data_IF_610822856554
#
_entry.id   IF_610822856554
#
_cell.length_a   1.000
_cell.length_b   1.000
_cell.length_c   1.000
_cell.angle_alpha   90.00
_cell.angle_beta   90.00
_cell.angle_gamma   90.00
#
_symmetry.space_group_name_H-M   'P 1'
#
loop_
_entity.id
_entity.type
_entity.pdbx_description
1 polymer ?
#
# COMPACT_ATOMS: atom_id res chain seq x y z
N UNK A 1 -22.84 27.81 -20.39
CA UNK A 1 -23.98 26.86 -20.12
C UNK A 1 -24.05 25.74 -20.83
N UNK A 2 -23.21 24.21 -20.89
CA UNK A 2 -23.68 23.37 -19.85
C UNK A 2 -21.92 22.70 -19.98
N UNK A 3 -21.63 22.49 -18.77
CA UNK A 3 -20.52 21.56 -18.22
C UNK A 3 -21.22 20.48 -17.37
N UNK A 4 -21.27 19.40 -18.25
CA UNK A 4 -21.77 18.20 -18.11
C UNK A 4 -20.70 17.99 -17.23
N UNK A 5 -20.93 18.07 -15.90
CA UNK A 5 -19.98 17.67 -14.41
C UNK A 5 -20.02 15.98 -14.52
N UNK A 6 -19.23 15.29 -15.71
CA UNK A 6 -19.30 14.05 -15.48
C UNK A 6 -18.62 13.49 -14.69
N UNK A 7 -18.54 13.55 -13.03
CA UNK A 7 -18.38 13.13 -11.99
C UNK A 7 -16.79 12.06 -12.54
N UNK A 8 -17.55 10.98 -12.66
CA UNK A 8 -16.28 9.62 -13.41
C UNK A 8 -15.28 10.09 -14.16
N UNK A 9 -15.14 11.47 -14.60
CA UNK A 9 -14.14 11.69 -15.61
C UNK A 9 -12.60 12.22 -14.52
N UNK A 10 -13.20 12.60 -13.51
CA UNK A 10 -12.64 13.56 -12.67
C UNK A 10 -12.16 12.50 -11.32
N UNK A 11 -12.45 11.30 -11.42
CA UNK A 11 -12.30 10.53 -10.07
C UNK A 11 -11.46 9.19 -10.87
N UNK A 12 -9.69 9.42 -10.55
CA UNK A 12 -8.97 7.69 -11.30
C UNK A 12 -9.83 6.48 -10.69
N UNK A 13 -10.52 6.79 -9.31
CA UNK A 13 -10.46 5.49 -9.02
C UNK A 13 -12.18 4.58 -9.36
N UNK A 14 -12.73 5.58 -10.23
CA UNK A 14 -14.07 5.53 -10.46
C UNK A 14 -14.09 5.31 -12.42
N UNK A 15 -12.34 5.02 -13.19
CA UNK A 15 -12.06 5.09 -14.69
C UNK A 15 -12.29 3.20 -15.06
N UNK A 16 -12.72 3.21 -15.93
CA UNK A 16 -13.18 1.95 -16.32
C UNK A 16 -11.21 1.27 -16.55
N UNK A 17 -10.59 0.35 -16.65
CA UNK A 17 -9.33 -0.49 -15.91
C UNK A 17 -9.31 -1.76 -16.92
N UNK A 18 -8.31 -1.60 -17.98
CA UNK A 18 -8.40 -2.54 -18.63
C UNK A 18 -7.17 -3.66 -18.34
N UNK A 19 -7.12 -4.66 -18.75
CA UNK A 19 -6.38 -5.71 -18.81
C UNK A 19 -5.13 -5.39 -17.58
N UNK A 20 -4.94 -5.86 -16.29
CA UNK A 20 -4.03 -5.83 -15.24
C UNK A 20 -3.02 -6.52 -15.31
N UNK A 21 -1.87 -6.24 -15.55
CA UNK A 21 -0.21 -6.49 -15.86
C UNK A 21 -0.04 -6.84 -14.66
N UNK A 22 -0.67 -6.60 -13.32
CA UNK A 22 -0.33 -7.31 -12.01
C UNK A 22 -1.30 -6.87 -10.81
N UNK A 23 -1.51 -7.62 -9.76
CA UNK A 23 -2.49 -7.20 -8.93
C UNK A 23 -1.66 -6.63 -7.77
N UNK A 24 -2.61 -5.67 -7.20
CA UNK A 24 -1.91 -5.34 -5.91
C UNK A 24 -3.20 -5.84 -4.44
N UNK A 25 -1.87 -6.22 -3.62
CA UNK A 25 -2.83 -7.12 -2.46
C UNK A 25 -2.73 -6.08 -1.05
N UNK A 26 -1.50 -5.24 -0.57
CA UNK A 26 -1.00 -4.63 0.04
C UNK A 26 -0.69 -3.09 -0.51
N UNK A 27 -0.49 -2.13 0.28
CA UNK A 27 0.44 -0.77 0.37
C UNK A 27 0.09 -0.13 1.03
N UNK A 28 1.83 0.33 1.32
CA UNK A 28 1.74 1.67 2.17
C UNK A 28 2.52 2.91 1.96
N UNK A 29 2.17 3.81 1.47
CA UNK A 29 2.78 5.06 0.81
C UNK A 29 3.56 6.02 1.87
N UNK A 30 4.72 6.24 2.13
CA UNK A 30 5.68 6.47 3.49
C UNK A 30 5.36 8.07 3.01
N UNK A 31 6.08 9.51 3.65
CA UNK A 31 6.79 10.58 3.04
C UNK A 31 8.05 10.38 2.07
N UNK A 32 9.01 9.39 2.25
CA UNK A 32 10.03 9.54 0.91
C UNK A 32 10.08 7.94 0.41
N UNK A 33 8.88 7.43 0.73
CA UNK A 33 9.12 5.51 -0.02
C UNK A 33 7.67 5.19 0.06
N UNK A 34 7.68 4.14 -1.00
CA UNK A 34 6.85 3.24 -0.60
C UNK A 34 6.92 1.90 -0.60
N UNK A 35 5.73 0.83 -0.04
CA UNK A 35 5.68 -0.45 0.00
C UNK A 35 4.52 -1.36 -1.11
N UNK A 36 4.99 -2.19 -1.73
CA UNK A 36 4.20 -2.74 -2.43
C UNK A 36 3.58 -4.35 -2.26
N UNK A 37 2.44 -4.84 -1.83
CA UNK A 37 2.62 -6.22 -2.05
C UNK A 37 2.00 -6.21 -3.51
N UNK A 38 2.76 -6.74 -4.56
CA UNK A 38 2.43 -7.27 -5.71
C UNK A 38 2.34 -8.80 -6.53
N UNK A 39 1.76 -9.04 -7.23
CA UNK A 39 1.20 -10.73 -7.20
C UNK A 39 1.41 -10.60 -8.88
N UNK A 40 2.49 -10.21 -9.93
CA UNK A 40 2.73 -10.58 -11.74
C UNK A 40 1.85 -11.32 -11.88
N UNK A 41 0.73 -10.99 -13.43
CA UNK A 41 -0.32 -11.70 -14.72
C UNK A 41 0.35 -11.90 -15.28
N UNK A 42 1.53 -11.11 -15.77
CA UNK A 42 2.24 -11.35 -17.12
C UNK A 42 3.41 -11.11 -17.15
N UNK A 43 4.58 -12.12 -17.32
CA UNK A 43 6.28 -12.16 -17.85
C UNK A 43 6.61 -10.48 -17.34
N UNK A 44 7.61 -10.52 -16.37
CA UNK A 44 7.55 -8.92 -16.26
C UNK A 44 6.88 -7.75 -15.96
N UNK A 45 5.78 -8.44 -15.79
CA UNK A 45 4.81 -6.87 -15.28
C UNK A 45 4.80 -6.03 -14.51
N UNK A 46 5.33 -6.45 -13.54
CA UNK A 46 5.89 -6.00 -12.59
C UNK A 46 6.90 -4.81 -12.75
N UNK A 47 8.01 -5.33 -13.32
CA UNK A 47 8.93 -4.04 -13.59
C UNK A 47 8.59 -3.29 -14.55
N UNK A 48 7.40 -3.62 -15.29
CA UNK A 48 6.59 -2.90 -16.26
C UNK A 48 5.89 -1.46 -15.63
N UNK A 49 5.03 -2.33 -15.11
CA UNK A 49 4.29 -1.52 -13.55
C UNK A 49 4.87 -0.27 -12.99
N UNK A 50 6.00 -0.71 -12.34
CA UNK A 50 6.82 0.05 -11.67
C UNK A 50 7.32 1.53 -12.27
N UNK A 51 7.98 0.93 -13.63
CA UNK A 51 8.43 1.71 -14.64
C UNK A 51 6.83 2.88 -14.99
N UNK A 52 6.17 2.48 -15.19
CA UNK A 52 4.99 3.06 -15.47
C UNK A 52 4.32 4.21 -14.54
N UNK A 53 4.75 3.52 -13.11
CA UNK A 53 3.99 3.91 -12.26
C UNK A 53 4.97 5.55 -12.05
N UNK A 54 6.40 4.86 -11.60
CA UNK A 54 6.99 6.31 -11.16
C UNK A 54 7.24 7.22 -12.03
N UNK A 55 7.50 6.49 -13.56
CA UNK A 55 7.53 7.88 -14.84
C UNK A 55 6.80 8.52 -14.80
N UNK A 56 5.06 8.27 -14.76
CA UNK A 56 3.93 9.42 -14.68
C UNK A 56 3.84 9.86 -13.36
N UNK A 57 4.44 9.69 -12.17
CA UNK A 57 4.65 9.93 -10.80
C UNK A 57 5.66 11.73 -10.81
N UNK A 58 6.79 11.18 -11.85
CA UNK A 58 7.79 11.95 -11.69
C UNK A 58 7.37 13.29 -12.72
N UNK A 59 6.87 12.66 -14.11
CA UNK A 59 6.22 13.71 -14.77
C UNK A 59 5.00 14.59 -14.14
N UNK A 60 4.30 14.15 -13.22
CA UNK A 60 3.04 14.89 -12.81
C UNK A 60 3.81 15.55 -11.62
N UNK A 61 4.85 15.05 -10.68
CA UNK A 61 5.23 16.14 -9.55
C UNK A 61 6.20 17.39 -10.68
N UNK A 62 7.44 17.04 -11.07
CA UNK A 62 7.94 17.53 -12.09
C UNK A 62 7.09 19.26 -12.93
N UNK A 63 6.23 18.43 -13.94
CA UNK A 63 4.70 20.16 -13.64
C UNK A 63 4.28 20.15 -12.75
N UNK A 64 3.86 19.82 -11.87
CA UNK A 64 3.01 20.54 -10.72
C UNK A 64 3.99 21.00 -9.62
N UNK A 65 5.27 21.09 -9.32
CA UNK A 65 6.62 22.06 -8.80
C UNK A 65 7.19 22.51 -9.50
N UNK A 66 7.13 22.34 -10.97
CA UNK A 66 8.22 23.40 -11.81
C UNK A 66 9.67 23.16 -11.49
N UNK A 67 9.35 21.59 -11.17
CA UNK A 67 10.73 20.79 -11.30
C UNK A 67 11.20 20.41 -12.48
N UNK A 68 12.66 19.68 -12.59
CA UNK A 68 12.94 18.74 -14.11
C UNK A 68 13.84 18.21 -12.99
N UNK A 69 14.09 17.07 -14.14
CA UNK A 69 15.36 15.97 -13.38
C UNK A 69 14.18 14.95 -12.53
N UNK A 70 15.58 13.70 -11.74
CA UNK A 70 14.75 12.67 -11.50
C UNK A 70 14.04 12.83 -10.03
N UNK A 71 13.62 12.19 -9.46
CA UNK A 71 12.40 12.14 -8.07
C UNK A 71 12.73 11.03 -7.00
N UNK A 72 13.27 9.70 -8.13
CA UNK A 72 13.73 8.35 -7.35
C UNK A 72 14.79 8.76 -7.18
N UNK A 73 15.34 8.35 -6.00
CA UNK A 73 17.03 8.12 -5.63
C UNK A 73 17.47 6.78 -6.76
N UNK A 74 16.58 5.73 -7.18
CA UNK A 74 17.69 4.54 -7.59
C UNK A 74 16.28 3.73 -8.28
N UNK A 75 16.82 2.42 -8.37
CA UNK A 75 16.19 1.46 -9.20
C UNK A 75 15.28 1.15 -8.24
N UNK A 76 13.77 0.50 -8.64
CA UNK A 76 12.91 -0.22 -7.38
C UNK A 76 13.95 -1.79 -6.64
N UNK A 77 13.48 -2.13 -5.28
CA UNK A 77 13.67 -3.47 -4.76
C UNK A 77 12.50 -4.35 -4.80
N UNK A 78 13.22 -5.48 -5.32
CA UNK A 78 11.91 -6.53 -5.04
C UNK A 78 12.19 -7.71 -4.49
N UNK A 79 11.52 -8.42 -3.53
CA UNK A 79 11.84 -9.62 -3.00
C UNK A 79 10.86 -10.62 -3.42
N UNK A 80 11.56 -12.06 -3.58
CA UNK A 80 10.22 -12.78 -4.14
C UNK A 80 10.00 -13.46 -2.86
N UNK A 81 8.46 -13.61 -2.23
CA UNK A 81 7.57 -14.46 -1.23
C UNK A 81 7.73 -15.87 -1.79
N UNK A 82 8.11 -16.80 -1.41
CA UNK A 82 8.02 -17.67 -1.84
C UNK A 82 7.98 -18.72 -0.62
N UNK A 83 7.17 -18.01 0.19
CA UNK A 83 6.18 -19.49 1.56
C UNK A 83 5.68 -18.06 1.68
N UNK A 84 4.09 -18.85 2.55
CA UNK A 84 2.99 -18.45 3.17
C UNK A 84 3.33 -17.52 4.36
N UNK A 85 4.25 -18.21 5.15
CA UNK A 85 4.59 -17.22 6.56
C UNK A 85 5.22 -15.89 5.91
N UNK A 86 6.20 -16.35 4.92
CA UNK A 86 6.71 -15.07 4.53
C UNK A 86 5.68 -14.12 3.58
N UNK A 87 5.25 -14.05 3.53
CA UNK A 87 3.61 -13.30 2.47
C UNK A 87 3.11 -13.02 3.40
N UNK A 88 2.77 -13.69 5.33
CA UNK A 88 1.80 -12.86 6.07
C UNK A 88 2.60 -11.85 6.44
N UNK A 89 4.20 -11.90 6.90
CA UNK A 89 5.35 -11.17 7.92
C UNK A 89 5.22 -10.04 6.73
N UNK A 90 5.23 -10.11 5.80
CA UNK A 90 5.53 -8.64 5.08
C UNK A 90 4.31 -8.17 4.89
N UNK A 91 3.16 -9.06 4.73
CA UNK A 91 1.69 -8.27 4.52
C UNK A 91 1.63 -7.49 5.78
N UNK A 92 1.71 -8.09 7.00
CA UNK A 92 1.39 -7.26 8.14
C UNK A 92 2.68 -6.10 8.03
N UNK A 93 3.88 -6.23 8.13
CA UNK A 93 5.09 -5.36 8.11
C UNK A 93 4.53 -3.98 7.12
N UNK A 94 3.77 -4.34 5.83
CA UNK A 94 3.47 -3.36 5.22
C UNK A 94 2.40 -2.45 5.96
N UNK A 95 1.41 -3.00 6.49
CA UNK A 95 0.44 -1.93 7.12
C UNK A 95 1.23 -1.88 8.47
N UNK A 96 2.40 -2.29 9.11
CA UNK A 96 2.69 -1.61 10.45
C UNK A 96 4.05 -0.45 10.19
N UNK A 97 4.34 -0.59 8.61
CA UNK A 97 5.53 0.55 7.99
C UNK A 97 4.91 1.84 8.69
N UNK A 98 3.75 2.47 8.95
CA UNK A 98 3.48 3.83 9.18
C UNK A 98 4.18 4.25 11.06
N UNK A 99 4.13 3.11 11.70
CA UNK A 99 5.03 3.81 12.96
C UNK A 99 6.05 4.02 12.98
N UNK A 100 6.75 3.97 11.94
CA UNK A 100 8.12 4.51 11.59
C UNK A 100 8.40 6.22 11.76
N UNK A 101 7.43 6.59 11.59
CA UNK A 101 6.49 8.14 11.71
C UNK A 101 6.36 8.60 13.11
N UNK A 102 5.63 8.16 13.99
CA UNK A 102 6.21 8.09 15.74
C UNK A 102 6.97 7.01 16.66
N UNK A 103 7.50 6.35 16.31
CA UNK A 103 8.80 5.47 16.67
C UNK A 103 9.83 4.83 15.95
N UNK A 104 10.66 5.33 15.37
CA UNK A 104 11.69 4.63 14.37
C UNK A 104 11.81 3.37 14.19
N UNK A 105 12.20 3.19 15.60
CA UNK A 105 13.05 1.67 16.53
C UNK A 105 11.73 1.09 16.80
N UNK A 106 10.69 0.52 16.34
CA UNK A 106 9.59 -0.26 16.50
C UNK A 106 9.65 -1.92 16.23
N UNK A 107 10.77 -1.65 15.24
CA UNK A 107 10.92 -3.35 14.59
C UNK A 107 12.24 -3.93 15.95
N UNK A 108 13.11 -2.86 16.53
CA UNK A 108 13.77 -3.33 16.67
C UNK A 108 13.72 -3.69 18.88
N UNK A 109 12.99 -2.52 19.48
CA UNK A 109 12.66 -2.48 20.61
C UNK A 109 10.93 -2.49 21.14
N UNK A 110 10.35 -3.55 20.36
CA UNK A 110 8.71 -3.22 20.01
C UNK A 110 8.07 -1.77 20.16
N UNK A 111 7.29 -2.04 20.46
CA UNK A 111 6.05 -0.94 20.56
C UNK A 111 5.73 -0.67 21.81
N UNK A 112 6.29 0.57 21.94
CA UNK A 112 6.25 1.37 23.55
C UNK A 112 4.25 1.58 23.95
N UNK A 113 4.22 2.43 23.04
CA UNK A 113 2.81 2.77 23.38
C UNK A 113 1.55 2.21 22.41
N UNK A 114 1.12 0.98 22.77
CA UNK A 114 0.02 0.45 22.16
C UNK A 114 -1.12 1.02 21.31
N UNK A 115 -1.69 1.62 22.21
CA UNK A 115 -2.83 2.69 22.00
C UNK A 115 -2.45 3.61 21.23
N UNK A 116 -1.41 4.25 20.97
CA UNK A 116 -1.55 5.66 20.55
C UNK A 116 -0.88 4.83 19.23
N UNK A 117 -0.09 3.89 18.59
CA UNK A 117 -0.14 3.20 17.63
C UNK A 117 -1.20 2.66 16.97
N UNK A 118 -1.93 1.74 17.86
CA UNK A 118 -3.45 1.73 16.89
C UNK A 118 -4.14 2.66 16.47
N UNK A 119 -4.35 4.20 17.27
CA UNK A 119 -4.87 5.04 16.83
C UNK A 119 -4.61 5.71 15.79
N UNK A 120 -2.54 5.67 15.71
CA UNK A 120 -1.99 6.11 14.27
C UNK A 120 -2.46 5.65 13.42
N UNK A 121 -2.54 4.31 13.27
CA UNK A 121 -2.97 2.86 12.27
C UNK A 121 -4.35 3.50 11.42
N UNK A 122 -4.79 3.54 12.59
CA UNK A 122 -6.59 3.50 12.31
C UNK A 122 -6.42 5.18 11.65
N UNK A 123 -5.86 6.11 11.62
CA UNK A 123 -5.77 7.56 10.81
C UNK A 123 -5.02 8.01 10.01
N UNK A 124 -4.20 6.50 9.11
CA UNK A 124 -3.47 6.71 8.22
C UNK A 124 -3.75 6.00 7.10
N UNK A 125 -4.35 7.22 5.87
CA UNK A 125 -4.99 7.28 5.55
C UNK A 125 -3.83 6.73 4.04
N UNK A 126 -2.42 6.76 3.87
CA UNK A 126 -1.69 6.64 3.28
C UNK A 126 -1.54 4.97 2.69
N UNK A 127 -2.17 4.25 3.76
CA UNK A 127 -1.90 2.46 2.84
C UNK A 127 -3.46 1.84 2.97
N UNK A 128 -3.47 0.55 2.63
CA UNK A 128 -4.50 -0.47 2.56
C UNK A 128 -4.86 -0.75 3.78
N UNK A 129 -4.40 -0.23 5.25
CA UNK A 129 -4.73 -0.85 6.13
C UNK A 129 -6.41 -0.71 6.59
N UNK A 130 -7.03 0.62 6.35
CA UNK A 130 -7.98 0.83 6.49
C UNK A 130 -9.21 0.14 5.87
N UNK A 131 -8.36 -0.57 4.32
CA UNK A 131 -9.33 -1.29 3.36
C UNK A 131 -9.64 -2.94 4.50
N UNK A 132 -8.47 -3.32 4.91
CA UNK A 132 -8.54 -4.60 5.72
C UNK A 132 -8.89 -4.46 6.81
N UNK A 133 -9.07 -3.23 7.35
CA UNK A 133 -9.87 -2.96 8.54
C UNK A 133 -11.48 -2.72 8.90
N UNK A 134 -11.88 -2.84 7.30
CA UNK A 134 -13.85 -3.04 7.49
C UNK A 134 -14.03 -1.90 6.88
N UNK A 135 -13.43 -0.67 6.79
CA UNK A 135 -13.45 0.66 6.02
C UNK A 135 -13.42 0.68 4.37
N UNK A 136 -14.68 0.92 3.79
CA UNK A 136 -15.10 1.30 2.72
C UNK A 136 -14.31 2.83 2.09
N UNK A 137 -13.63 2.59 1.26
CA UNK A 137 -13.29 3.83 0.73
C UNK A 137 -12.64 3.46 -0.61
N UNK A 138 -12.78 4.91 -1.30
CA UNK A 138 -12.78 4.48 -2.80
C UNK A 138 -11.48 4.13 -3.40
N UNK A 139 -10.09 4.36 -2.80
CA UNK A 139 -8.86 4.05 -3.37
C UNK A 139 -8.35 2.00 -2.79
N UNK A 140 -9.59 1.60 -2.49
CA UNK A 140 -10.08 0.06 -2.14
C UNK A 140 -10.16 -0.11 -3.90
N UNK A 141 -10.33 0.40 -4.78
CA UNK A 141 -10.65 0.32 -6.12
C UNK A 141 -9.41 -0.64 -6.70
N UNK A 142 -7.75 -0.17 -6.31
CA UNK A 142 -6.73 -0.73 -6.51
C UNK A 142 -6.25 -1.44 -6.06
N UNK A 143 -6.88 -2.64 -5.23
CA UNK A 143 -6.87 -3.35 -4.16
C UNK A 143 -7.46 -4.60 -5.40
N UNK A 144 -6.75 -5.93 -5.52
CA UNK A 144 -7.20 -6.97 -5.74
C UNK A 144 -6.83 -8.29 -4.60
N UNK A 145 -7.89 -8.00 -3.70
CA UNK A 145 -7.90 -8.79 -2.32
C UNK A 145 -7.77 -10.53 -2.22
N UNK A 146 -8.62 -10.81 -4.08
CA UNK A 146 -8.84 -11.86 -4.30
C UNK A 146 -7.32 -12.97 -5.32
N UNK A 147 -6.34 -12.30 -5.37
CA UNK A 147 -5.35 -12.87 -5.99
C UNK A 147 -4.39 -12.95 -4.48
N UNK A 148 -4.61 -13.02 -3.41
CA UNK A 148 -4.15 -13.59 -2.25
C UNK A 148 -4.56 -14.38 -1.27
N UNK A 149 -3.72 -15.36 -0.82
CA UNK A 149 -4.15 -16.42 0.09
C UNK A 149 -5.31 -15.60 1.18
N UNK A 150 -6.49 -16.19 1.55
CA UNK A 150 -7.10 -15.91 2.09
C UNK A 150 -6.77 -16.19 3.81
N UNK A 151 -5.76 -15.16 4.22
CA UNK A 151 -5.26 -15.27 5.50
C UNK A 151 -6.28 -14.70 6.43
N UNK A 152 -6.96 -13.90 6.48
CA UNK A 152 -7.88 -12.74 7.02
C UNK A 152 -9.07 -12.68 6.13
N UNK A 153 -9.87 -14.12 6.22
CA UNK A 153 -11.57 -14.18 5.73
C UNK A 153 -12.27 -12.90 6.78
N UNK A 154 -11.84 -12.39 7.81
CA UNK A 154 -12.79 -11.31 8.38
C UNK A 154 -11.55 -10.31 8.68
N UNK A 155 -12.71 -9.23 9.17
CA UNK A 155 -11.52 -8.03 9.75
C UNK A 155 -10.94 -8.32 10.79
N UNK A 156 -12.00 -9.16 11.76
CA UNK A 156 -11.36 -9.48 13.15
C UNK A 156 -10.31 -10.48 12.72
N UNK A 157 -10.03 -10.90 11.92
CA UNK A 157 -8.67 -12.24 11.96
C UNK A 157 -7.94 -11.18 11.73
N UNK A 158 -7.86 -9.68 10.53
CA UNK A 158 -6.89 -9.06 10.72
C UNK A 158 -6.35 -7.89 11.72
N UNK A 159 -7.45 -7.52 12.24
CA UNK A 159 -7.64 -6.93 13.96
C UNK A 159 -6.39 -7.79 14.88
N UNK A 160 -6.73 -8.86 14.98
CA UNK A 160 -6.12 -9.92 15.77
C UNK A 160 -4.50 -10.26 15.08
N UNK A 161 -4.37 -10.73 14.17
CA UNK A 161 -2.93 -10.14 13.26
C UNK A 161 -2.35 -8.90 14.05
N UNK A 162 -3.01 -7.71 13.36
CA UNK A 162 -2.53 -6.45 13.76
C UNK A 162 -1.70 -6.36 15.31
N UNK A 163 -2.89 -6.95 16.18
CA UNK A 163 -2.46 -6.58 17.62
C UNK A 163 -1.74 -7.51 18.15
N UNK A 164 -1.61 -8.86 17.73
CA UNK A 164 -0.47 -9.88 18.02
C UNK A 164 0.92 -9.43 17.46
N UNK A 165 0.88 -8.85 16.47
CA UNK A 165 2.47 -8.11 16.21
C UNK A 165 2.62 -6.58 17.14
N UNK A 166 1.66 -6.29 17.50
CA UNK A 166 1.84 -4.86 18.42
C UNK A 166 1.93 -5.28 19.80
N UNK A 167 1.54 -6.60 20.15
CA UNK A 167 1.56 -7.11 21.42
C UNK A 167 2.96 -8.10 21.86
N UNK A 168 3.72 -8.22 20.27
CA UNK A 168 4.88 -9.26 20.38
C UNK A 168 5.70 -8.22 21.31
N UNK A 169 6.60 -9.50 22.34
CA UNK A 169 7.72 -9.23 22.79
C UNK A 169 8.95 -9.76 22.59
N UNK A 170 9.98 -9.60 22.10
CA UNK A 170 10.97 -10.70 21.86
C UNK A 170 11.55 -10.92 23.18
#
# INVERSE_FOLDING_TARGET
MSMIKDSAKNDPYLWERGSQIVSIGAYCLMPNHFHLLVTEKESGGISKFIQKLSTAYVMYHNIKYERTGGLFEGKFKSEHLGTDQYLKYIFSYIHLNPLKLIQKDWKEVGIKNKKASLNYLDNYKYSSYLDFSGIKRKEGAILDKKAYPDYFPSTKNFEREILDWINYKE
#
